data_IF_128957421235
#
_entry.id   IF_128957421235
#
_cell.length_a   1.000
_cell.length_b   1.000
_cell.length_c   1.000
_cell.angle_alpha   90.00
_cell.angle_beta   90.00
_cell.angle_gamma   90.00
#
_symmetry.space_group_name_H-M   'P 1'
#
loop_
_entity.id
_entity.type
_entity.pdbx_description
1 polymer ?
#
# COMPACT_ATOMS: atom_id res chain seq x y z
N UNK A 1 2.81 0.80 -6.10
CA UNK A 1 3.61 0.04 -5.48
C UNK A 1 3.88 0.06 -4.03
N UNK A 2 4.05 -0.99 -3.17
CA UNK A 2 4.42 -1.00 -1.67
C UNK A 2 5.89 -1.54 -1.50
N UNK A 3 6.16 -0.85 -0.30
CA UNK A 3 7.58 -1.20 0.35
C UNK A 3 7.55 -0.35 1.32
N UNK A 4 8.59 -0.52 2.20
CA UNK A 4 9.40 0.34 3.29
C UNK A 4 10.20 1.16 3.11
N UNK A 5 9.89 2.76 2.40
CA UNK A 5 10.98 3.62 2.48
C UNK A 5 10.10 5.27 3.54
N UNK A 6 11.19 5.15 4.49
CA UNK A 6 10.83 6.59 5.16
C UNK A 6 10.96 7.61 4.77
N UNK A 7 10.21 8.66 4.62
CA UNK A 7 10.49 9.93 4.01
C UNK A 7 10.14 9.99 2.63
N UNK A 8 9.78 8.94 2.00
CA UNK A 8 9.09 8.60 0.47
C UNK A 8 7.89 9.55 0.59
N UNK A 9 7.36 10.08 -0.91
CA UNK A 9 6.62 11.01 -1.11
C UNK A 9 5.41 10.60 -1.91
N UNK A 10 5.76 9.10 -2.26
CA UNK A 10 4.52 8.08 -2.89
C UNK A 10 4.98 6.60 -2.24
N UNK A 11 4.25 6.25 -1.03
CA UNK A 11 4.30 4.96 0.01
C UNK A 11 2.28 5.13 0.16
N UNK A 12 1.79 4.32 -0.53
CA UNK A 12 0.70 3.92 -0.16
C UNK A 12 0.21 3.28 1.24
N UNK A 13 1.54 1.93 1.01
CA UNK A 13 1.21 1.21 1.80
C UNK A 13 1.41 1.19 3.35
N UNK A 14 2.81 2.52 3.84
CA UNK A 14 2.55 2.83 5.00
C UNK A 14 1.76 3.79 5.46
N UNK A 15 1.14 4.62 4.36
CA UNK A 15 -0.25 5.28 4.51
C UNK A 15 -1.03 4.61 4.84
N UNK A 16 -1.59 3.77 4.64
CA UNK A 16 -2.65 2.49 5.05
C UNK A 16 -2.25 2.17 6.49
N UNK A 17 -0.96 1.81 6.74
CA UNK A 17 -0.80 1.10 8.17
C UNK A 17 -0.77 2.31 8.99
N UNK A 18 -0.55 3.53 8.65
CA UNK A 18 -0.49 4.60 9.53
C UNK A 18 -2.02 4.78 10.02
N UNK A 19 -3.10 5.38 8.63
CA UNK A 19 -4.23 5.44 8.57
C UNK A 19 -5.20 4.60 9.63
N UNK A 20 -4.40 3.40 9.20
CA UNK A 20 -5.47 1.83 9.87
C UNK A 20 -5.10 2.23 11.78
N UNK A 21 -3.67 2.37 12.06
CA UNK A 21 -3.02 2.57 13.39
C UNK A 21 -3.97 3.98 14.09
N UNK A 22 -4.00 4.97 12.96
CA UNK A 22 -4.96 6.29 13.93
C UNK A 22 -6.46 6.00 13.84
N UNK A 23 -7.03 5.57 13.30
CA UNK A 23 -8.42 4.84 13.09
C UNK A 23 -8.57 3.79 14.52
N UNK A 24 -7.71 2.66 14.70
CA UNK A 24 -7.65 1.91 15.56
C UNK A 24 -7.34 2.32 17.07
N UNK A 25 -6.33 3.61 17.33
CA UNK A 25 -6.47 4.24 18.48
C UNK A 25 -7.37 5.59 19.02
N UNK A 26 -8.17 5.96 17.84
CA UNK A 26 -9.13 6.87 17.72
C UNK A 26 -10.44 6.46 18.30
N UNK A 27 -10.55 5.06 17.79
CA UNK A 27 -12.06 4.39 17.34
C UNK A 27 -12.92 5.41 16.42
N UNK A 28 -12.37 5.88 15.21
CA UNK A 28 -12.79 6.46 14.40
C UNK A 28 -12.91 5.39 13.19
N UNK A 29 -14.00 5.48 11.99
CA UNK A 29 -14.19 4.66 11.25
C UNK A 29 -12.85 4.51 10.39
N UNK A 30 -12.40 2.93 9.87
CA UNK A 30 -11.97 3.53 8.71
C UNK A 30 -12.18 3.00 7.18
N UNK A 31 -12.36 4.09 6.72
CA UNK A 31 -13.38 4.27 6.12
C UNK A 31 -12.80 4.31 4.45
N UNK A 32 -12.59 4.01 3.66
CA UNK A 32 -12.22 3.95 1.87
C UNK A 32 -12.20 4.90 1.69
N UNK A 33 -11.30 5.50 1.37
CA UNK A 33 -10.80 6.37 0.67
C UNK A 33 -11.24 7.09 -1.00
N UNK A 34 -11.33 6.29 -1.37
CA UNK A 34 -11.24 6.19 -2.99
C UNK A 34 -12.46 6.13 -3.67
N UNK A 35 -12.41 5.69 -5.23
CA UNK A 35 -13.46 5.43 -6.17
C UNK A 35 -14.24 4.37 -5.73
N UNK A 36 -15.55 4.47 -6.60
CA UNK A 36 -16.03 3.03 -6.28
C UNK A 36 -15.42 2.19 -7.22
N UNK A 37 -15.03 2.63 -8.35
CA UNK A 37 -14.21 2.18 -9.50
C UNK A 37 -13.24 1.20 -9.07
N UNK A 38 -12.06 1.58 -8.19
CA UNK A 38 -11.33 1.03 -7.35
C UNK A 38 -11.66 0.13 -6.26
N UNK A 39 -12.69 0.65 -5.86
CA UNK A 39 -13.40 -0.49 -5.00
C UNK A 39 -13.65 -1.60 -5.42
N UNK A 40 -14.44 -1.77 -6.51
CA UNK A 40 -15.07 -2.59 -7.54
C UNK A 40 -14.45 -3.76 -8.32
N UNK A 41 -13.67 -2.61 -9.47
CA UNK A 41 -12.69 -3.31 -10.11
C UNK A 41 -11.46 -4.07 -10.15
N UNK A 42 -11.13 -4.77 -11.30
CA UNK A 42 -9.56 -5.12 -10.53
C UNK A 42 -8.52 -4.46 -10.75
N UNK A 43 -7.30 -4.47 -9.87
CA UNK A 43 -6.05 -3.85 -9.65
C UNK A 43 -4.99 -4.90 -9.25
N UNK A 44 -3.58 -4.64 -10.00
CA UNK A 44 -2.06 -5.09 -9.44
C UNK A 44 -1.82 -4.30 -8.72
N UNK A 45 -0.71 -4.81 -8.04
CA UNK A 45 0.16 -4.06 -7.34
C UNK A 45 1.52 -4.81 -7.46
N UNK A 46 2.54 -3.63 -6.87
CA UNK A 46 3.93 -4.46 -7.40
C UNK A 46 4.49 -3.69 -5.74
N UNK A 47 4.72 -5.17 -5.20
CA UNK A 47 6.19 -4.45 -3.92
C UNK A 47 7.36 -4.71 -4.17
N UNK A 48 7.94 -3.70 -3.59
CA UNK A 48 9.57 -2.97 -3.89
C UNK A 48 10.71 -4.44 -3.81
N UNK A 49 10.39 -5.93 -3.09
CA UNK A 49 11.19 -6.66 -3.16
C UNK A 49 10.75 -7.63 -4.61
N UNK A 50 9.19 -7.79 -5.02
CA UNK A 50 9.38 -8.30 -6.00
C UNK A 50 10.01 -7.30 -7.15
N UNK A 51 9.99 -5.88 -7.33
CA UNK A 51 10.86 -5.26 -8.29
C UNK A 51 12.08 -5.45 -8.61
N UNK A 52 13.00 -5.46 -7.24
CA UNK A 52 13.92 -6.04 -7.07
C UNK A 52 14.39 -6.74 -7.89
N UNK A 53 13.92 -7.97 -7.29
CA UNK A 53 14.03 -9.62 -7.95
C UNK A 53 13.78 -9.29 -9.40
N UNK A 54 12.95 -8.74 -10.07
CA UNK A 54 12.89 -8.19 -11.56
C UNK A 54 14.19 -7.76 -11.99
N UNK A 55 14.79 -7.11 -11.38
CA UNK A 55 16.06 -5.84 -11.82
C UNK A 55 17.13 -6.93 -11.47
N UNK A 56 17.33 -7.82 -10.60
CA UNK A 56 18.39 -8.79 -10.53
C UNK A 56 18.29 -9.65 -11.71
N UNK A 57 17.21 -10.32 -11.93
CA UNK A 57 16.66 -11.01 -13.38
C UNK A 57 17.39 -10.14 -14.95
N UNK A 58 16.90 -8.99 -14.56
CA UNK A 58 17.19 -8.35 -15.83
C UNK A 58 18.71 -7.74 -16.37
N UNK A 59 19.28 -7.84 -14.91
CA UNK A 59 20.68 -7.38 -15.15
C UNK A 59 21.46 -8.62 -15.01
N UNK A 60 20.91 -9.85 -15.05
CA UNK A 60 21.76 -11.51 -15.49
C UNK A 60 21.07 -11.89 -16.02
N UNK A 61 20.06 -11.92 -16.84
CA UNK A 61 19.65 -12.08 -17.72
C UNK A 61 20.43 -11.61 -19.61
N UNK A 62 20.89 -12.40 -20.54
CA UNK A 62 21.51 -11.78 -21.51
C UNK A 62 20.48 -11.32 -22.33
N UNK A 63 19.43 -12.15 -22.21
CA UNK A 63 18.17 -12.08 -23.54
C UNK A 63 17.39 -10.98 -23.04
N UNK A 64 17.35 -10.18 -22.24
CA UNK A 64 16.69 -9.25 -21.41
C UNK A 64 17.14 -7.71 -21.49
N UNK A 65 18.36 -8.17 -22.08
CA UNK A 65 19.57 -6.69 -22.31
C UNK A 65 18.18 -6.05 -23.45
N UNK A 66 19.14 -4.49 -23.17
CA UNK A 66 18.41 -3.37 -23.92
C UNK A 66 16.77 -3.52 -24.02
N UNK A 67 15.75 -4.17 -22.97
CA UNK A 67 14.54 -4.35 -23.33
C UNK A 67 13.86 -3.54 -21.92
N UNK A 68 12.32 -3.27 -22.74
CA UNK A 68 11.52 -2.20 -21.47
C UNK A 68 10.85 -3.46 -20.71
N UNK A 69 10.65 -3.77 -19.83
CA UNK A 69 9.52 -4.78 -18.95
C UNK A 69 8.68 -4.35 -17.77
N UNK A 70 7.27 -4.78 -17.86
CA UNK A 70 6.70 -4.28 -16.61
C UNK A 70 7.07 -4.83 -15.75
N UNK A 71 6.43 -4.51 -14.52
CA UNK A 71 6.68 -5.43 -13.09
C UNK A 71 4.87 -5.27 -12.18
N UNK A 72 4.46 -6.13 -11.62
CA UNK A 72 3.63 -6.42 -11.01
C UNK A 72 4.06 -7.75 -10.01
N UNK A 73 3.41 -7.74 -9.20
CA UNK A 73 3.18 -9.02 -8.07
C UNK A 73 2.57 -10.48 -8.80
N UNK A 74 2.25 -9.89 -9.80
CA UNK A 74 1.28 -11.41 -10.77
C UNK A 74 -0.11 -11.71 -10.12
N UNK A 75 -0.52 -11.28 -9.34
CA UNK A 75 -1.82 -11.40 -9.30
C UNK A 75 -2.71 -10.23 -9.35
N UNK A 76 -4.44 -10.35 -9.20
CA UNK A 76 -4.82 -9.14 -9.43
C UNK A 76 -6.16 -9.31 -8.30
N UNK A 77 -6.21 -8.10 -7.77
CA UNK A 77 -7.12 -8.05 -6.61
C UNK A 77 -8.43 -6.71 -6.50
N UNK A 78 -9.31 -7.00 -5.42
CA UNK A 78 -9.97 -5.85 -5.39
C UNK A 78 -9.91 -5.45 -4.31
N UNK A 79 -10.03 -4.15 -4.18
CA UNK A 79 -10.09 -3.56 -2.60
C UNK A 79 -11.41 -3.30 -1.88
N UNK A 80 -12.26 -3.55 -2.26
CA UNK A 80 -13.61 -3.80 -1.45
C UNK A 80 -13.26 -5.30 -0.35
N UNK A 81 -12.59 -6.58 -0.92
CA UNK A 81 -11.75 -7.36 0.13
C UNK A 81 -10.77 -7.06 0.40
N UNK A 82 -9.84 -6.40 -0.12
CA UNK A 82 -8.38 -6.42 0.71
C UNK A 82 -8.13 -5.59 1.63
N UNK A 83 -9.30 -4.22 1.82
CA UNK A 83 -9.77 -2.85 2.47
C UNK A 83 -10.33 -3.81 3.95
N UNK A 84 -11.15 -4.74 4.35
CA UNK A 84 -11.66 -5.77 4.94
C UNK A 84 -10.38 -6.54 5.46
N UNK A 85 -9.66 -7.10 4.81
CA UNK A 85 -7.85 -7.89 4.96
C UNK A 85 -6.75 -7.26 5.87
N UNK A 86 -6.97 -6.01 5.22
CA UNK A 86 -6.33 -4.83 6.21
C UNK A 86 -6.65 -4.30 7.48
N UNK A 87 -8.09 -4.00 7.66
CA UNK A 87 -8.71 -3.84 9.09
C UNK A 87 -8.58 -4.78 9.86
N UNK A 88 -8.81 -6.28 9.32
CA UNK A 88 -8.36 -7.67 10.07
C UNK A 88 -6.95 -7.87 10.80
N UNK A 89 -6.14 -7.31 10.25
CA UNK A 89 -4.66 -7.32 10.16
C UNK A 89 -4.77 -6.56 11.65
N UNK A 90 -4.88 -5.41 11.32
CA UNK A 90 -5.07 -4.05 12.44
C UNK A 90 -5.69 -4.19 13.79
N UNK A 91 -6.50 -5.23 13.73
CA UNK A 91 -7.90 -5.29 14.98
C UNK A 91 -8.74 -4.68 14.66
N UNK A 92 -9.33 -3.95 13.45
CA UNK A 92 -10.43 -3.01 13.25
C UNK A 92 -11.27 -3.35 12.22
N UNK A 93 -12.50 -2.68 12.39
CA UNK A 93 -13.65 -3.18 11.80
C UNK A 93 -13.30 -1.84 9.86
N UNK A 94 -13.63 -2.28 8.92
CA UNK A 94 -14.22 -1.73 8.30
C UNK A 94 -15.16 -1.05 8.03
N UNK A 95 -15.24 0.38 8.00
CA UNK A 95 -16.41 0.57 7.67
C UNK A 95 -17.17 0.84 6.24
N UNK A 96 -18.48 0.56 6.02
CA UNK A 96 -19.39 0.04 4.68
C UNK A 96 -18.85 1.10 3.66
N UNK A 97 -18.46 0.71 2.61
CA UNK A 97 -18.41 1.67 1.58
C UNK A 97 -19.88 1.86 0.96
N UNK A 98 -20.06 3.50 1.10
CA UNK A 98 -21.46 3.98 0.28
C UNK A 98 -21.27 4.28 -0.84
N UNK A 99 -20.27 4.04 -1.96
CA UNK A 99 -19.84 4.75 -3.39
C UNK A 99 -19.46 6.18 -3.19
N UNK A 100 -19.55 7.30 -1.98
CA UNK A 100 -19.02 8.20 -1.72
C UNK A 100 -17.29 8.23 -1.51
N UNK A 101 -16.42 9.04 -1.98
CA UNK A 101 -15.27 9.84 -2.24
C UNK A 101 -14.60 9.94 -1.18
N UNK A 102 -14.06 9.87 -0.06
CA UNK A 102 -13.49 10.65 0.86
C UNK A 102 -12.09 10.52 0.87
N UNK A 103 -11.16 11.32 0.37
CA UNK A 103 -10.04 11.44 0.47
C UNK A 103 -9.13 11.30 1.79
N UNK A 104 -8.34 10.59 1.62
CA UNK A 104 -7.18 10.72 2.83
C UNK A 104 -6.75 12.28 3.30
N UNK A 105 -6.17 12.67 2.56
CA UNK A 105 -5.73 14.23 2.45
C UNK A 105 -7.04 14.91 3.75
N UNK A 106 -8.08 14.88 3.11
CA UNK A 106 -8.91 15.99 4.47
C UNK A 106 -9.29 15.00 5.80
N UNK A 107 -9.17 13.19 5.41
CA UNK A 107 -9.48 12.68 6.64
C UNK A 107 -7.81 12.35 7.84
N UNK A 108 -7.16 13.11 7.44
CA UNK A 108 -5.72 12.68 7.98
C UNK A 108 -5.32 14.49 8.57
N UNK A 109 -5.93 15.39 7.47
CA UNK A 109 -6.03 16.75 7.62
C UNK A 109 -5.30 17.16 9.51
N UNK A 110 -5.94 16.41 10.42
CA UNK A 110 -5.86 17.31 11.77
C UNK A 110 -4.82 16.06 12.38
N UNK A 111 -4.44 14.71 11.71
CA UNK A 111 -4.31 13.99 12.73
C UNK A 111 -2.59 13.91 13.07
N UNK A 112 -1.79 14.99 12.85
CA UNK A 112 -0.55 15.20 13.29
C UNK A 112 0.00 15.01 14.76
N UNK A 113 -1.11 15.80 15.63
CA UNK A 113 -1.01 15.44 16.88
C UNK A 113 -0.94 14.24 17.77
N UNK A 114 -2.29 13.93 16.92
CA UNK A 114 -2.78 12.36 17.24
C UNK A 114 -1.54 11.46 17.14
N UNK A 115 -1.00 11.28 15.63
CA UNK A 115 0.15 11.03 15.53
C UNK A 115 1.26 10.67 16.73
N UNK A 116 1.55 12.07 16.80
CA UNK A 116 2.58 12.02 18.13
C UNK A 116 2.82 11.66 19.41
N UNK A 117 1.03 11.83 19.89
CA UNK A 117 0.84 11.26 21.13
C UNK A 117 1.32 9.72 20.75
N UNK A 118 0.25 8.95 19.79
CA UNK A 118 0.63 7.56 19.59
C UNK A 118 2.02 7.14 19.47
N UNK A 119 2.92 8.07 18.78
CA UNK A 119 4.38 7.76 18.69
C UNK A 119 5.35 7.43 20.20
N UNK A 120 4.57 8.99 20.84
CA UNK A 120 5.29 8.96 22.30
C UNK A 120 5.02 7.61 23.07
N UNK A 121 3.65 7.18 23.31
CA UNK A 121 3.04 6.14 24.20
C UNK A 121 3.49 4.84 23.73
N UNK A 122 3.81 4.57 22.34
CA UNK A 122 3.88 3.31 21.94
C UNK A 122 6.24 2.99 21.75
N UNK A 123 6.26 4.28 22.03
CA UNK A 123 7.98 4.41 21.47
C UNK A 123 8.23 3.96 20.48
N UNK A 124 7.69 4.69 19.54
CA UNK A 124 8.03 4.93 17.77
C UNK A 124 9.29 5.63 17.45
N UNK A 125 10.00 5.35 16.48
CA UNK A 125 11.28 5.88 15.61
C UNK A 125 10.82 6.85 15.16
N UNK A 126 9.39 7.29 14.63
CA UNK A 126 8.55 8.34 13.64
C UNK A 126 8.26 8.94 14.31
N UNK A 127 7.77 9.95 14.73
CA UNK A 127 6.34 10.94 15.06
C UNK A 127 5.94 11.99 13.78
N UNK A 128 6.87 12.22 13.35
CA UNK A 128 6.56 13.14 12.37
C UNK A 128 5.68 12.47 11.48
N UNK A 129 4.30 12.52 11.29
CA UNK A 129 3.27 12.14 10.25
C UNK A 129 3.35 12.31 8.84
N UNK A 130 3.93 13.70 8.83
CA UNK A 130 4.47 13.82 6.93
C UNK A 130 5.44 12.89 6.52
N UNK A 131 6.53 12.44 7.44
CA UNK A 131 7.52 11.60 6.57
C UNK A 131 7.24 10.12 7.09
N UNK A 132 6.04 9.54 6.78
CA UNK A 132 5.55 8.21 7.32
C UNK A 132 4.22 8.60 6.61
N UNK A 133 3.16 8.93 6.05
CA UNK A 133 1.93 8.97 5.12
C UNK A 133 2.26 9.93 4.10
N UNK A 134 1.82 9.76 3.14
CA UNK A 134 1.38 10.59 1.81
C UNK A 134 0.14 9.97 1.04
N UNK A 135 -1.17 11.28 1.94
CA UNK A 135 -2.44 10.86 2.12
C UNK A 135 -2.94 11.39 0.41
N UNK A 136 -2.01 12.23 -0.38
CA UNK A 136 -2.53 13.19 -1.45
C UNK A 136 -1.67 11.65 -2.40
N UNK A 137 -1.15 11.28 -2.55
CA UNK A 137 -0.48 10.25 -3.44
C UNK A 137 -1.49 8.48 -3.04
N UNK A 138 -2.13 8.51 -2.28
CA UNK A 138 -2.83 7.28 -2.30
C UNK A 138 -4.26 7.61 -2.45
N UNK A 139 -4.67 9.34 -2.59
CA UNK A 139 -5.53 9.49 -3.28
C UNK A 139 -5.86 9.27 -4.30
N UNK A 140 -4.87 9.69 -5.15
CA UNK A 140 -4.18 9.98 -6.67
C UNK A 140 -4.62 8.13 -7.06
N UNK A 141 -4.02 7.23 -6.31
CA UNK A 141 -3.97 5.86 -6.59
C UNK A 141 -5.29 5.30 -6.62
N UNK A 142 -6.47 5.04 -5.35
CA UNK A 142 -7.28 4.77 -4.56
C UNK A 142 -8.45 5.82 -5.70
N UNK A 143 -7.91 7.03 -6.10
CA UNK A 143 -9.68 7.95 -6.85
C UNK A 143 -9.79 7.52 -8.16
N UNK A 144 -8.22 6.90 -8.47
CA UNK A 144 -8.86 6.45 -9.98
C UNK A 144 -10.30 6.45 -11.11
N UNK A 145 -10.61 6.67 -11.62
CA UNK A 145 -11.95 6.09 -12.64
C UNK A 145 -11.80 4.84 -13.04
N UNK A 146 -10.79 4.34 -13.55
CA UNK A 146 -10.45 3.18 -14.04
C UNK A 146 -9.75 1.95 -13.74
N UNK A 147 -9.97 1.23 -14.24
CA UNK A 147 -8.97 -0.43 -13.92
C UNK A 147 -7.80 -0.51 -14.16
N UNK A 148 -6.58 -1.10 -13.79
CA UNK A 148 -5.50 -0.53 -14.06
C UNK A 148 -4.62 -2.50 -13.96
N UNK A 149 -4.49 -3.06 -14.89
CA UNK A 149 -3.87 -4.19 -15.07
C UNK A 149 -2.85 -3.95 -15.94
N UNK A 150 -1.48 -4.78 -15.68
CA UNK A 150 -0.73 -4.73 -16.32
C UNK A 150 0.02 -6.05 -16.72
N UNK A 151 0.37 -6.24 -18.09
CA UNK A 151 1.08 -7.46 -19.02
C UNK A 151 2.76 -7.86 -18.34
N UNK A 152 2.45 -8.67 -17.76
CA UNK A 152 3.63 -9.45 -17.34
C UNK A 152 4.50 -10.54 -18.76
N UNK A 153 3.57 -10.99 -19.19
CA UNK A 153 3.93 -11.73 -20.69
C UNK A 153 5.34 -11.34 -21.27
N UNK A 154 5.37 -10.39 -21.48
CA UNK A 154 7.06 -10.32 -22.17
C UNK A 154 8.22 -11.04 -20.81
N UNK A 155 8.20 -10.45 -19.42
CA UNK A 155 9.00 -10.90 -18.85
C UNK A 155 9.17 -12.27 -18.79
N UNK A 156 7.87 -13.09 -18.24
CA UNK A 156 7.15 -14.25 -18.37
C UNK A 156 8.10 -15.07 -19.61
N UNK A 157 7.35 -15.06 -20.78
CA UNK A 157 8.45 -15.45 -21.98
C UNK A 157 9.96 -15.61 -21.86
N UNK A 158 10.35 -14.60 -21.25
CA UNK A 158 11.68 -15.29 -21.15
C UNK A 158 12.58 -15.14 -19.67
N UNK A 159 11.68 -15.96 -19.17
CA UNK A 159 11.59 -16.90 -18.37
C UNK A 159 11.72 -16.10 -16.55
N UNK A 160 10.99 -14.93 -16.58
CA UNK A 160 10.86 -14.30 -15.33
C UNK A 160 9.64 -14.79 -15.07
N UNK A 161 9.59 -15.70 -13.59
CA UNK A 161 8.78 -16.33 -12.56
C UNK A 161 8.11 -15.79 -11.27
N UNK A 162 9.07 -14.46 -11.39
CA UNK A 162 8.83 -13.76 -9.73
C UNK A 162 7.11 -13.98 -9.64
N UNK A 163 6.91 -13.96 -8.54
CA UNK A 163 5.16 -14.13 -8.12
C UNK A 163 5.28 -13.55 -6.53
N UNK A 164 4.70 -12.57 -6.16
CA UNK A 164 4.07 -12.37 -4.51
C UNK A 164 2.86 -12.42 -4.48
N UNK A 165 2.38 -12.55 -3.20
CA UNK A 165 0.52 -12.64 -2.86
C UNK A 165 0.33 -11.51 -2.39
N UNK A 166 -0.65 -10.55 -3.06
CA UNK A 166 -0.48 -8.95 -2.84
C UNK A 166 -1.06 -8.70 -1.66
N UNK A 167 -1.89 -9.47 -0.68
CA UNK A 167 -2.16 -9.33 0.25
C UNK A 167 -1.15 -9.95 1.33
N UNK A 168 -0.32 -10.50 1.40
CA UNK A 168 0.81 -10.72 1.86
C UNK A 168 2.09 -10.16 1.71
N UNK A 169 2.14 -9.08 0.74
CA UNK A 169 3.03 -7.97 0.92
C UNK A 169 2.35 -7.14 1.43
N UNK A 170 1.37 -6.44 1.58
CA UNK A 170 1.22 -5.60 2.84
C UNK A 170 1.22 -6.20 4.03
N UNK A 171 1.23 -7.29 4.44
CA UNK A 171 1.24 -7.92 5.80
C UNK A 171 2.66 -7.93 6.24
N UNK A 172 2.84 -8.43 5.12
CA UNK A 172 5.27 -8.48 5.44
C UNK A 172 5.47 -7.11 5.77
N UNK A 173 4.83 -5.96 4.76
CA UNK A 173 5.03 -4.51 4.77
C UNK A 173 4.71 -4.22 6.47
N UNK A 174 3.47 -4.71 6.50
CA UNK A 174 3.12 -3.86 8.05
C UNK A 174 3.83 -4.23 9.72
N UNK A 175 4.07 -6.07 9.01
CA UNK A 175 4.98 -6.68 9.93
C UNK A 175 6.31 -6.11 10.03
N UNK A 176 7.01 -5.36 8.79
CA UNK A 176 8.26 -5.13 9.03
C UNK A 176 8.45 -3.60 9.60
N UNK A 177 7.42 -2.49 9.12
CA UNK A 177 6.85 -1.57 10.06
C UNK A 177 6.94 -1.69 11.63
N UNK A 178 6.40 -2.70 11.94
CA UNK A 178 6.27 -3.06 13.13
C UNK A 178 7.46 -3.50 14.01
N UNK A 179 8.37 -4.34 13.60
CA UNK A 179 8.96 -4.41 13.67
C UNK A 179 10.50 -3.55 14.12
N UNK A 180 10.01 -2.58 13.24
CA UNK A 180 11.47 -0.93 12.68
C UNK A 180 10.80 -0.12 13.88
N UNK A 181 9.73 -0.23 14.07
CA UNK A 181 8.66 0.61 15.43
C UNK A 181 8.74 1.94 14.70
N UNK A 182 7.80 1.84 13.87
CA UNK A 182 7.52 2.97 12.72
C UNK A 182 5.67 3.35 12.78
N UNK A 183 5.36 2.18 13.15
CA UNK A 183 3.89 1.53 13.72
C UNK A 183 3.95 1.02 15.29
N UNK A 184 3.20 0.83 15.70
CA UNK A 184 2.88 0.01 16.82
C UNK A 184 2.39 -1.56 16.46
#
# INVERSE_FOLDING_TARGET
MIGKAVGNAMNMGTTLAVYATICRETGRPFTFPGSAMQWNGLTDMTDARQLARQLVWAATTPAAANEAFNIVNGDVFRWSWMWERIAQWFGIEAAPFDGTVRPLEEQMAHDADIWTDIAARHGLVESDLARLASPWHTDADLGRPIEVVTDMGKSRKLGFTGYEATDEAFFDLFAKLREDRLIP
#
